data_IF_437236661888
#
_entry.id   IF_437236661888
#
_cell.length_a   1.000
_cell.length_b   1.000
_cell.length_c   1.000
_cell.angle_alpha   90.00
_cell.angle_beta   90.00
_cell.angle_gamma   90.00
#
_symmetry.space_group_name_H-M   'P 1'
#
loop_
_entity.id
_entity.type
_entity.pdbx_description
1 polymer ?
#
# COMPACT_ATOMS: atom_id res chain seq x y z
N UNK A 1 10.34 4.42 -12.13
CA UNK A 1 10.57 4.18 -13.87
C UNK A 1 9.08 4.25 -13.74
N UNK A 2 8.14 5.20 -13.74
CA UNK A 2 8.12 5.98 -15.36
C UNK A 2 7.29 4.96 -16.47
N UNK A 3 6.26 4.80 -16.48
CA UNK A 3 5.30 4.56 -17.76
C UNK A 3 4.29 6.32 -17.66
N UNK A 4 4.84 6.65 -18.47
CA UNK A 4 4.37 8.38 -19.21
C UNK A 4 3.05 7.88 -19.90
N UNK A 5 1.82 8.24 -20.28
CA UNK A 5 0.72 7.65 -20.99
C UNK A 5 1.08 9.43 -21.70
N UNK A 6 1.19 9.09 -23.30
CA UNK A 6 0.92 10.43 -23.84
C UNK A 6 -0.42 11.21 -24.13
N UNK A 7 -0.35 12.18 -24.26
CA UNK A 7 -0.45 12.94 -25.36
C UNK A 7 -1.86 13.26 -26.10
N UNK A 8 -3.23 13.65 -26.32
CA UNK A 8 -3.67 14.17 -27.54
C UNK A 8 -4.04 15.63 -27.21
N UNK A 9 -3.22 16.70 -27.61
CA UNK A 9 -3.87 17.91 -28.19
C UNK A 9 -4.52 18.17 -29.24
N UNK A 10 -5.75 18.46 -29.37
CA UNK A 10 -6.52 19.16 -30.34
C UNK A 10 -7.48 20.74 -29.87
N UNK A 11 -6.32 21.05 -30.82
CA UNK A 11 -6.61 22.38 -32.07
C UNK A 11 -7.46 23.25 -31.69
N UNK A 12 -7.92 24.78 -31.51
CA UNK A 12 -8.30 25.68 -31.38
C UNK A 12 -8.76 26.27 -33.07
N UNK A 13 -9.69 26.56 -32.93
CA UNK A 13 -10.48 27.81 -33.92
C UNK A 13 -10.74 27.62 -35.17
N UNK A 14 -11.85 28.10 -35.93
CA UNK A 14 -11.84 29.64 -36.37
C UNK A 14 -12.86 30.33 -35.86
N UNK A 15 -11.99 32.01 -35.48
CA UNK A 15 -12.97 33.09 -35.59
C UNK A 15 -14.15 33.46 -36.34
N UNK A 16 -14.91 33.73 -36.34
CA UNK A 16 -16.13 34.58 -37.15
C UNK A 16 -16.00 35.88 -36.69
N UNK A 17 -15.91 36.59 -37.92
CA UNK A 17 -15.61 38.28 -37.96
C UNK A 17 -17.34 38.63 -38.16
N UNK A 18 -17.27 39.80 -37.40
CA UNK A 18 -18.47 40.57 -37.79
C UNK A 18 -18.21 41.11 -38.81
N UNK A 19 -19.68 41.31 -39.22
CA UNK A 19 -20.65 43.27 -39.93
C UNK A 19 -21.74 43.55 -40.07
N UNK A 20 -22.61 44.40 -40.05
CA UNK A 20 -23.51 45.34 -38.94
C UNK A 20 -24.81 45.65 -39.23
N UNK A 21 -25.24 46.43 -38.56
CA UNK A 21 -26.74 46.78 -39.09
C UNK A 21 -27.99 46.53 -38.66
N UNK A 22 -28.73 46.73 -38.04
CA UNK A 22 -29.95 47.21 -37.95
C UNK A 22 -30.98 48.00 -36.98
N UNK A 23 -31.40 49.15 -37.33
CA UNK A 23 -31.76 50.13 -36.26
C UNK A 23 -32.92 49.16 -35.16
N UNK A 24 -32.83 50.21 -33.80
CA UNK A 24 -34.19 50.32 -33.51
C UNK A 24 -35.60 49.25 -33.03
N UNK A 25 -35.55 49.29 -31.71
CA UNK A 25 -36.17 49.32 -31.12
C UNK A 25 -36.51 49.47 -29.13
N UNK A 26 -36.92 50.83 -28.62
CA UNK A 26 -36.85 50.99 -27.12
C UNK A 26 -37.82 50.71 -26.52
N UNK A 27 -37.71 49.09 -26.07
CA UNK A 27 -38.67 48.41 -25.27
C UNK A 27 -38.06 48.50 -24.32
N UNK A 28 -38.40 49.47 -22.99
CA UNK A 28 -38.78 49.87 -21.72
C UNK A 28 -39.43 48.28 -20.86
N UNK A 29 -38.32 47.73 -21.05
CA UNK A 29 -38.86 46.71 -19.86
C UNK A 29 -38.65 47.19 -18.16
N UNK A 30 -39.86 46.80 -17.65
CA UNK A 30 -39.40 47.09 -16.20
C UNK A 30 -38.44 46.78 -15.44
N UNK A 31 -37.63 48.07 -14.68
CA UNK A 31 -36.73 47.71 -14.07
C UNK A 31 -37.12 46.25 -13.01
N UNK A 32 -36.71 45.20 -13.00
CA UNK A 32 -36.35 44.63 -12.17
C UNK A 32 -35.23 44.77 -11.07
N UNK A 33 -35.69 45.22 -9.87
CA UNK A 33 -34.89 44.80 -9.08
C UNK A 33 -33.65 44.55 -9.35
N UNK A 34 -32.42 45.33 -8.76
CA UNK A 34 -30.88 44.63 -8.90
C UNK A 34 -31.13 43.60 -7.85
N UNK A 35 -30.85 42.55 -7.98
CA UNK A 35 -30.87 41.63 -7.06
C UNK A 35 -29.79 42.01 -6.19
N UNK A 36 -30.80 42.22 -4.84
CA UNK A 36 -29.76 42.85 -4.03
C UNK A 36 -28.73 41.72 -3.55
N UNK A 37 -27.35 42.22 -4.03
CA UNK A 37 -26.55 40.83 -3.33
C UNK A 37 -26.68 40.36 -2.24
N UNK A 38 -26.73 39.13 -1.63
CA UNK A 38 -27.12 38.95 -0.45
C UNK A 38 -25.65 39.48 0.15
N UNK A 39 -25.87 40.21 0.82
CA UNK A 39 -25.06 41.12 1.82
C UNK A 39 -25.56 40.52 3.23
N UNK A 40 -24.86 40.22 3.93
CA UNK A 40 -25.15 39.33 4.95
C UNK A 40 -25.51 41.25 5.73
N UNK A 41 -27.09 40.73 6.59
CA UNK A 41 -27.52 41.90 7.29
C UNK A 41 -26.52 42.65 8.00
N UNK A 42 -25.87 43.81 8.17
CA UNK A 42 -24.92 44.59 8.85
C UNK A 42 -23.31 44.88 8.46
N UNK A 43 -22.92 44.34 7.51
CA UNK A 43 -21.58 44.87 7.16
C UNK A 43 -21.78 45.18 5.18
N UNK A 44 -20.79 45.94 5.29
CA UNK A 44 -20.42 46.99 4.16
C UNK A 44 -19.54 45.87 3.29
N UNK A 45 -19.73 46.36 1.51
CA UNK A 45 -19.25 45.07 0.72
C UNK A 45 -17.98 45.43 0.93
N UNK A 46 -17.20 46.84 1.31
CA UNK A 46 -15.81 46.57 1.62
C UNK A 46 -15.21 46.44 2.77
N UNK A 47 -16.24 45.83 3.88
CA UNK A 47 -15.92 44.84 4.93
C UNK A 47 -15.69 43.12 4.89
N UNK A 48 -16.80 42.84 3.68
CA UNK A 48 -16.51 41.82 3.12
C UNK A 48 -15.32 41.69 2.51
N UNK A 49 -14.87 42.36 0.93
CA UNK A 49 -13.43 42.39 0.64
C UNK A 49 -12.32 41.99 1.58
N UNK A 50 -12.35 42.79 2.82
CA UNK A 50 -11.05 42.84 3.83
C UNK A 50 -11.08 41.73 3.91
N UNK A 51 -12.03 40.57 4.68
CA UNK A 51 -12.48 39.56 5.20
C UNK A 51 -11.88 38.61 4.19
N UNK A 52 -12.39 38.77 3.04
CA UNK A 52 -12.16 37.75 2.23
C UNK A 52 -10.54 37.58 1.49
N UNK A 53 -9.69 38.84 1.56
CA UNK A 53 -8.81 39.27 1.71
C UNK A 53 -8.02 38.41 2.45
N UNK A 54 -8.16 38.56 3.52
CA UNK A 54 -7.30 38.25 4.92
C UNK A 54 -7.91 36.57 4.91
N UNK A 55 -8.97 35.88 4.65
CA UNK A 55 -9.02 34.46 4.32
C UNK A 55 -8.37 33.84 3.54
N UNK A 56 -8.13 34.72 1.78
CA UNK A 56 -6.84 34.66 0.84
C UNK A 56 -5.89 34.29 1.57
N UNK A 57 -5.00 35.22 2.52
CA UNK A 57 -3.84 35.54 3.23
C UNK A 57 -3.74 34.07 3.88
N UNK A 58 -4.90 33.78 4.31
CA UNK A 58 -4.90 32.74 5.33
C UNK A 58 -4.62 31.20 4.58
N UNK A 59 -5.02 31.14 3.99
CA UNK A 59 -4.78 29.90 3.11
C UNK A 59 -3.37 29.85 2.56
N UNK A 60 -2.92 30.70 2.04
CA UNK A 60 -1.78 30.73 1.61
C UNK A 60 -0.68 30.38 2.50
N UNK A 61 -0.88 31.37 3.62
CA UNK A 61 0.23 30.64 4.97
C UNK A 61 -0.12 29.42 5.49
N UNK A 62 -0.85 28.72 5.16
CA UNK A 62 -1.71 27.60 5.85
C UNK A 62 -0.78 26.36 4.56
N UNK A 63 -0.77 26.64 3.46
CA UNK A 63 0.04 26.44 2.35
C UNK A 63 1.76 26.31 2.54
N UNK A 64 2.16 27.43 3.10
CA UNK A 64 3.83 27.56 3.64
C UNK A 64 3.96 26.86 4.69
N UNK A 65 3.26 26.70 5.52
CA UNK A 65 3.61 26.06 7.02
C UNK A 65 3.53 24.52 6.38
N UNK A 66 1.99 24.16 6.19
CA UNK A 66 2.16 22.43 5.32
C UNK A 66 3.21 21.98 4.88
N UNK A 67 3.69 22.52 3.82
CA UNK A 67 4.89 22.85 2.66
C UNK A 67 6.38 22.68 4.06
N UNK A 68 6.47 23.46 5.13
CA UNK A 68 7.48 23.58 5.88
C UNK A 68 7.22 22.30 6.97
N UNK A 69 6.26 22.01 7.34
CA UNK A 69 6.12 20.76 8.34
C UNK A 69 6.43 19.75 7.87
N UNK A 70 6.34 19.44 6.43
CA UNK A 70 6.31 18.12 5.61
C UNK A 70 7.61 18.10 5.47
N UNK A 71 8.52 19.26 5.15
CA UNK A 71 9.63 19.35 4.69
C UNK A 71 11.03 18.69 6.07
N UNK A 72 10.34 19.57 7.11
CA UNK A 72 10.73 19.13 8.39
C UNK A 72 10.99 17.81 9.04
N UNK A 73 9.40 17.12 8.94
CA UNK A 73 9.15 16.18 9.46
C UNK A 73 10.13 15.00 8.08
N UNK A 74 9.99 14.89 7.25
CA UNK A 74 10.90 14.39 6.32
C UNK A 74 12.69 14.41 6.92
N UNK A 75 12.84 15.52 6.97
CA UNK A 75 14.25 15.85 6.84
C UNK A 75 14.55 15.17 8.46
N UNK A 76 13.67 15.18 9.48
CA UNK A 76 13.99 14.94 11.00
C UNK A 76 13.93 13.04 10.75
N UNK A 77 12.96 12.87 9.87
CA UNK A 77 13.07 11.46 10.07
C UNK A 77 14.04 10.51 9.42
N UNK A 78 14.60 11.11 7.96
CA UNK A 78 16.05 10.78 7.51
C UNK A 78 17.15 11.26 8.52
N UNK A 79 17.19 11.83 8.88
CA UNK A 79 18.44 11.65 10.40
C UNK A 79 17.99 11.25 11.30
N UNK A 80 17.08 10.63 11.69
CA UNK A 80 16.67 9.58 12.45
C UNK A 80 16.93 8.60 12.08
N UNK A 81 16.78 7.66 11.06
CA UNK A 81 16.87 6.81 10.54
C UNK A 81 18.56 6.53 9.99
N UNK A 82 19.44 7.58 9.65
CA UNK A 82 20.65 7.38 9.28
C UNK A 82 21.57 7.08 10.74
N UNK A 83 21.19 7.69 11.93
CA UNK A 83 21.71 7.97 13.11
C UNK A 83 21.60 6.36 13.78
N UNK A 84 20.05 5.89 13.57
CA UNK A 84 19.63 4.44 13.65
C UNK A 84 20.47 3.26 13.02
N UNK A 85 20.84 3.39 11.70
CA UNK A 85 21.45 2.13 10.93
C UNK A 85 22.21 1.66 11.73
N UNK A 86 23.34 2.01 11.67
CA UNK A 86 24.60 1.46 12.36
C UNK A 86 24.25 0.64 13.98
N UNK A 87 24.04 1.22 15.04
CA UNK A 87 23.24 0.67 16.44
C UNK A 87 22.41 -0.86 15.86
N UNK A 88 21.04 -0.29 14.86
CA UNK A 88 20.17 -1.18 14.40
C UNK A 88 20.91 -3.00 14.31
N UNK A 89 21.80 -2.36 13.01
CA UNK A 89 22.39 -3.25 11.83
C UNK A 89 23.56 -4.37 12.84
N UNK A 90 24.30 -3.36 13.50
CA UNK A 90 25.11 -4.23 14.36
C UNK A 90 24.37 -4.51 15.72
N UNK A 91 23.33 -4.28 16.23
CA UNK A 91 22.78 -5.36 17.17
C UNK A 91 21.93 -6.41 16.46
N UNK A 92 21.31 -6.40 15.64
CA UNK A 92 20.39 -7.03 14.95
C UNK A 92 21.67 -8.29 14.54
N UNK A 93 23.03 -7.98 13.60
CA UNK A 93 24.05 -9.40 13.58
C UNK A 93 24.25 -9.84 15.05
N UNK A 94 24.70 -9.26 16.21
CA UNK A 94 24.69 -9.54 17.30
C UNK A 94 23.74 -10.65 17.68
N UNK A 95 22.56 -10.52 17.57
CA UNK A 95 21.34 -11.62 17.99
C UNK A 95 21.29 -12.71 16.94
N UNK A 96 21.65 -12.32 15.36
CA UNK A 96 21.76 -13.23 14.82
C UNK A 96 22.74 -14.43 14.92
N UNK A 97 23.90 -13.52 15.31
CA UNK A 97 25.33 -14.44 15.27
C UNK A 97 24.69 -15.20 16.59
N UNK A 98 24.45 -15.11 17.91
CA UNK A 98 23.86 -15.61 18.85
C UNK A 98 22.97 -16.91 18.55
N UNK A 99 22.02 -16.48 17.76
CA UNK A 99 20.91 -17.50 17.39
C UNK A 99 21.67 -18.26 16.78
N UNK A 100 22.67 -18.50 15.64
CA UNK A 100 23.09 -19.27 14.69
C UNK A 100 23.85 -20.13 15.57
N UNK A 101 24.83 -19.44 16.43
CA UNK A 101 25.27 -20.32 17.41
C UNK A 101 24.66 -21.20 18.52
N UNK A 102 23.26 -20.85 19.04
CA UNK A 102 22.33 -21.46 19.55
C UNK A 102 22.01 -22.89 19.05
N UNK A 103 21.45 -22.53 17.47
CA UNK A 103 21.18 -23.71 16.28
C UNK A 103 22.56 -24.80 16.20
N UNK A 104 23.82 -24.15 16.40
CA UNK A 104 24.69 -25.35 15.95
C UNK A 104 25.46 -25.71 16.82
N UNK A 105 24.78 -25.19 18.24
CA UNK A 105 25.03 -26.32 19.78
C UNK A 105 23.91 -26.60 20.39
N UNK A 106 22.25 -26.77 19.83
CA UNK A 106 21.70 -27.59 20.08
C UNK A 106 22.03 -28.87 20.95
N UNK A 107 21.30 -28.71 22.36
CA UNK A 107 21.87 -29.78 23.13
C UNK A 107 21.06 -31.07 22.30
N UNK A 108 22.06 -32.36 22.71
CA UNK A 108 20.92 -33.78 22.17
C UNK A 108 20.02 -33.77 22.97
N UNK A 109 18.47 -33.59 22.51
CA UNK A 109 17.17 -33.58 22.89
C UNK A 109 17.25 -35.27 23.00
N UNK A 110 17.27 -35.13 25.09
CA UNK A 110 16.85 -36.55 25.83
C UNK A 110 16.01 -37.31 24.94
N UNK A 111 14.91 -36.89 24.59
CA UNK A 111 13.65 -37.61 23.79
C UNK A 111 13.02 -37.56 24.94
N UNK A 112 11.73 -38.24 24.38
CA UNK A 112 10.21 -38.11 25.31
C UNK A 112 10.53 -39.71 26.16
N UNK A 113 10.42 -39.41 27.89
CA UNK A 113 10.73 -40.23 28.65
C UNK A 113 9.97 -41.80 28.76
N UNK A 114 9.80 -42.98 28.81
CA UNK A 114 8.70 -44.12 28.29
C UNK A 114 8.04 -43.99 27.04
N UNK A 115 8.95 -43.32 25.90
CA UNK A 115 7.98 -44.12 25.22
C UNK A 115 7.61 -44.99 24.46
N UNK A 116 8.15 -46.65 25.17
CA UNK A 116 7.48 -47.67 24.95
C UNK A 116 6.65 -47.82 25.33
N UNK A 117 6.17 -47.04 26.45
CA UNK A 117 5.12 -47.41 27.71
C UNK A 117 3.93 -46.54 26.98
N UNK A 118 4.15 -45.43 26.11
CA UNK A 118 2.77 -45.06 25.24
C UNK A 118 2.22 -45.38 24.32
N UNK A 119 0.91 -45.85 24.67
CA UNK A 119 0.22 -46.44 23.20
C UNK A 119 -0.23 -45.78 22.31
N UNK A 120 0.53 -44.46 21.79
CA UNK A 120 -0.25 -43.40 21.16
C UNK A 120 1.05 -43.77 20.65
N UNK A 121 2.33 -43.80 20.62
CA UNK A 121 3.94 -43.96 20.10
C UNK A 121 3.50 -45.66 18.79
N UNK A 122 2.45 -46.29 18.46
CA UNK A 122 2.79 -47.18 17.67
C UNK A 122 3.50 -46.66 15.94
N UNK A 123 3.79 -47.66 15.71
CA UNK A 123 4.31 -47.44 14.04
C UNK A 123 3.37 -47.64 13.41
N UNK A 124 2.83 -45.99 12.37
CA UNK A 124 1.85 -46.43 11.74
C UNK A 124 2.02 -47.63 10.72
N UNK A 125 0.99 -47.77 10.01
CA UNK A 125 0.44 -49.14 8.94
C UNK A 125 0.91 -48.27 7.65
N UNK A 126 1.84 -48.79 7.15
CA UNK A 126 2.66 -48.54 5.95
C UNK A 126 1.56 -47.85 4.86
N UNK A 127 1.48 -47.08 4.40
CA UNK A 127 0.22 -46.42 3.23
C UNK A 127 0.19 -47.47 1.88
N UNK A 128 -0.99 -47.94 1.56
CA UNK A 128 -1.13 -49.04 0.75
C UNK A 128 -0.07 -47.96 -0.49
N UNK A 129 0.48 -48.96 -1.03
CA UNK A 129 0.91 -48.39 -2.60
C UNK A 129 0.19 -47.31 -3.38
N UNK A 130 0.65 -46.22 -4.27
CA UNK A 130 -0.40 -45.86 -5.26
C UNK A 130 -0.14 -46.76 -6.47
N UNK A 131 -1.09 -46.28 -7.24
CA UNK A 131 -1.42 -47.08 -8.38
C UNK A 131 -0.21 -46.46 -9.13
N UNK A 132 0.70 -47.36 -9.69
CA UNK A 132 1.71 -46.38 -10.85
C UNK A 132 1.18 -45.64 -11.90
N UNK A 133 1.01 -44.02 -11.69
CA UNK A 133 0.85 -43.56 -12.59
C UNK A 133 1.78 -42.86 -13.70
N UNK A 134 1.33 -42.78 -15.07
CA UNK A 134 1.50 -42.13 -15.73
C UNK A 134 2.94 -41.39 -16.00
N UNK A 135 3.35 -40.55 -14.86
CA UNK A 135 3.97 -39.94 -14.75
C UNK A 135 5.43 -40.53 -14.19
N UNK A 136 5.58 -41.49 -13.80
CA UNK A 136 6.40 -42.60 -13.11
C UNK A 136 6.50 -43.48 -13.49
N UNK A 137 6.44 -44.10 -15.10
CA UNK A 137 6.98 -45.18 -15.78
C UNK A 137 8.35 -46.04 -15.70
N UNK A 138 8.22 -46.94 -14.12
CA UNK A 138 9.55 -47.62 -14.37
C UNK A 138 9.30 -48.01 -12.81
N UNK A 139 8.31 -47.66 -11.57
CA UNK A 139 8.44 -48.58 -10.60
C UNK A 139 7.99 -49.88 -10.57
N UNK A 140 9.22 -50.37 -10.27
CA UNK A 140 9.47 -51.89 -9.94
C UNK A 140 8.11 -52.86 -8.61
N UNK A 141 7.15 -53.24 -9.07
CA UNK A 141 6.56 -54.18 -7.93
C UNK A 141 7.61 -54.87 -6.88
N UNK A 142 7.41 -54.40 -5.50
CA UNK A 142 8.22 -55.48 -4.57
C UNK A 142 7.50 -56.56 -4.65
N UNK A 143 8.77 -57.61 -4.87
CA UNK A 143 8.10 -59.16 -4.88
C UNK A 143 8.03 -59.32 -3.43
N UNK A 144 6.88 -59.93 -2.76
CA UNK A 144 7.23 -60.44 -1.89
C UNK A 144 7.76 -62.45 -1.57
N UNK A 145 8.71 -62.42 -0.98
CA UNK A 145 8.98 -63.85 -0.86
C UNK A 145 8.08 -64.67 -0.23
N UNK A 146 7.49 -65.88 -0.39
CA UNK A 146 6.40 -66.71 0.41
C UNK A 146 7.36 -66.89 1.39
N UNK A 147 6.37 -66.57 2.05
CA UNK A 147 6.74 -67.14 3.82
C UNK A 147 6.64 -68.70 3.54
N UNK A 148 8.11 -69.41 4.16
CA UNK A 148 7.63 -70.58 4.08
C UNK A 148 7.32 -71.29 5.43
N UNK A 149 5.93 -71.80 4.19
CA UNK A 149 5.21 -72.51 5.21
C UNK A 149 6.29 -73.81 5.76
N UNK A 150 6.06 -74.24 6.73
CA UNK A 150 6.99 -75.53 6.91
C UNK A 150 5.75 -76.44 6.87
N UNK A 151 5.95 -77.41 6.02
CA UNK A 151 4.55 -78.71 5.87
C UNK A 151 5.56 -79.43 7.00
N UNK A 152 4.60 -79.79 7.93
CA UNK A 152 5.22 -81.20 8.75
C UNK A 152 3.66 -82.40 8.54
#
# INVERSE_FOLDING_TARGET
MADKGSRQERQALPRRQSNPGSKAEKALLPAVPVSQAEVVPGLTEAEVAKLRAREEGEEVVGDIVEELVDRVMDAACKSYLERQCIPYAVNRARETILHVVQMRFVPQDEGEPHLAEDPTWAEDEEPSPSLIDTWAPGAVPVRCEPCLVERK
#
